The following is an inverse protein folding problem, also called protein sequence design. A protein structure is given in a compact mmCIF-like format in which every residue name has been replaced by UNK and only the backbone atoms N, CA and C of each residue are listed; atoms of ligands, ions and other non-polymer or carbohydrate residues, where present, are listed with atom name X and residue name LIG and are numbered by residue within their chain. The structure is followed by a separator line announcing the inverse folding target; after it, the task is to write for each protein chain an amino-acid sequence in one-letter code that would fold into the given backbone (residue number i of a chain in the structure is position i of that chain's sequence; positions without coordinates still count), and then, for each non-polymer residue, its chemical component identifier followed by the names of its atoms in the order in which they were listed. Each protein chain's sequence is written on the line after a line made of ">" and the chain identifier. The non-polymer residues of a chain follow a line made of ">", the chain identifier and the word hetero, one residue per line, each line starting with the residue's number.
data_IF_915391475810
#
_entry.id   IF_915391475810
#
_cell.length_a   1.000
_cell.length_b   1.000
_cell.length_c   1.000
_cell.angle_alpha   90.00
_cell.angle_beta   90.00
_cell.angle_gamma   90.00
#
_symmetry.space_group_name_H-M   'P 1'
#
loop_
_entity.id
_entity.type
_entity.pdbx_description
1 polymer ?
#
# COMPACT_ATOMS: atom_id res chain seq x y z
N UNK A 1 24.63 5.69 -8.20
CA UNK A 1 22.93 5.01 -8.53
C UNK A 1 22.15 5.58 -7.86
N UNK A 2 21.28 6.33 -8.35
CA UNK A 2 20.22 7.11 -7.35
C UNK A 2 19.04 6.32 -6.76
N UNK A 3 18.93 6.74 -5.54
CA UNK A 3 17.79 6.04 -4.76
C UNK A 3 16.16 6.95 -4.90
N UNK A 4 15.43 6.28 -5.51
CA UNK A 4 14.20 7.01 -5.09
C UNK A 4 13.32 6.90 -3.99
N UNK A 5 12.22 7.40 -3.89
CA UNK A 5 11.55 7.11 -2.59
C UNK A 5 9.76 7.22 -2.72
N UNK A 6 9.40 5.66 -2.43
CA UNK A 6 7.75 6.74 -2.32
C UNK A 6 7.62 6.11 -0.82
N UNK A 7 6.04 6.62 -0.72
CA UNK A 7 6.00 7.13 0.81
C UNK A 7 4.31 6.93 0.82
N UNK A 8 3.98 5.72 1.80
CA UNK A 8 2.38 5.70 2.09
C UNK A 8 1.91 5.94 3.96
N UNK A 9 1.56 6.72 3.56
CA UNK A 9 0.76 7.15 5.05
C UNK A 9 -0.42 7.01 4.99
N UNK A 10 -0.61 6.25 6.10
CA UNK A 10 -1.70 4.90 6.56
C UNK A 10 -1.72 6.04 7.20
N UNK A 11 -3.85 6.54 7.27
CA UNK A 11 -4.44 7.65 8.07
C UNK A 11 -5.43 7.34 8.37
N UNK A 12 -6.33 6.41 7.57
CA UNK A 12 -7.80 6.02 8.06
C UNK A 12 -7.82 4.65 8.15
N UNK A 13 -7.98 4.05 9.26
CA UNK A 13 -8.36 2.65 10.00
C UNK A 13 -9.69 2.64 10.04
N UNK A 14 -10.33 1.41 9.39
CA UNK A 14 -11.33 0.90 10.05
C UNK A 14 -11.37 -0.62 9.98
N UNK A 15 -12.98 -0.81 10.45
CA UNK A 15 -12.38 -2.94 10.75
C UNK A 15 -12.43 -3.36 9.31
N UNK A 16 -12.87 -2.72 8.51
CA UNK A 16 -12.75 -3.36 6.85
C UNK A 16 -11.64 -3.24 6.04
N UNK A 17 -10.79 -1.63 6.18
CA UNK A 17 -9.70 -1.35 5.53
C UNK A 17 -8.74 -0.66 6.40
N UNK A 18 -7.49 -0.46 5.39
CA UNK A 18 -6.54 0.77 5.67
C UNK A 18 -6.57 1.63 4.67
N UNK A 19 -6.77 2.52 4.91
CA UNK A 19 -6.86 4.03 4.14
C UNK A 19 -5.51 5.02 4.41
N UNK A 20 -4.89 5.53 3.13
CA UNK A 20 -3.85 6.29 3.27
C UNK A 20 -3.67 7.29 1.84
N UNK A 21 -2.11 7.43 1.33
CA UNK A 21 -2.15 8.58 0.91
C UNK A 21 -0.63 8.08 0.48
N UNK A 22 -0.35 8.00 -0.92
CA UNK A 22 0.77 7.76 -1.68
C UNK A 22 1.32 9.12 -2.03
N UNK A 23 2.96 8.82 -1.84
CA UNK A 23 3.62 10.28 -2.34
C UNK A 23 4.80 9.26 -3.20
N UNK A 24 5.24 10.54 -3.95
CA UNK A 24 6.70 10.20 -4.84
C UNK A 24 7.10 11.18 -4.53
N UNK A 25 8.62 10.98 -3.61
CA UNK A 25 10.11 12.00 -3.28
C UNK A 25 8.38 13.33 -2.72
N UNK A 26 7.94 13.04 -1.53
CA UNK A 26 7.26 13.80 -0.78
C UNK A 26 6.31 14.48 -1.62
N UNK A 27 6.11 14.75 -2.56
CA UNK A 27 4.73 14.86 -3.43
C UNK A 27 3.13 13.84 -3.82
N UNK A 28 2.43 14.35 -2.80
CA UNK A 28 1.68 13.82 -2.80
C UNK A 28 0.92 13.01 -4.13
N UNK A 29 0.78 12.17 -4.60
CA UNK A 29 0.52 10.93 -5.74
C UNK A 29 -1.01 10.97 -6.07
N UNK A 30 -1.53 10.09 -4.73
CA UNK A 30 -3.04 9.62 -4.90
C UNK A 30 -3.50 8.96 -3.29
N UNK A 31 -4.33 8.19 -3.26
CA UNK A 31 -5.02 7.65 -1.99
C UNK A 31 -4.79 6.11 -2.22
N UNK A 32 -4.43 5.43 -0.95
CA UNK A 32 -3.90 3.92 -0.83
C UNK A 32 -5.26 3.49 0.01
N UNK A 33 -5.42 2.06 -0.41
CA UNK A 33 -6.44 1.19 0.24
C UNK A 33 -5.44 -0.02 0.72
N UNK A 34 -5.94 -0.79 1.82
CA UNK A 34 -4.86 -2.08 2.25
C UNK A 34 -6.31 -2.44 2.80
N UNK A 35 -5.72 -4.11 2.84
CA UNK A 35 -6.15 -4.74 4.17
C UNK A 35 -6.33 -4.15 5.81
N UNK A 36 -7.33 -4.92 6.56
CA UNK A 36 -7.00 -4.03 8.49
C UNK A 36 -5.39 -4.33 8.17
N UNK A 37 -5.06 -3.28 8.97
CA UNK A 37 -3.60 -3.59 9.83
C UNK A 37 -3.80 -3.95 10.72
N UNK A 38 -3.62 -4.83 11.29
CA UNK A 38 -3.33 -5.76 12.48
C UNK A 38 -2.24 -5.81 13.45
N UNK A 39 -1.31 -4.90 13.07
CA UNK A 39 -0.05 -4.42 13.84
C UNK A 39 -0.41 -3.25 15.02
N UNK A 40 -0.75 -3.75 15.76
CA UNK A 40 -1.64 -2.64 17.01
C UNK A 40 -0.68 -1.93 17.58
N UNK A 41 0.61 -2.27 18.04
CA UNK A 41 1.27 -1.45 18.75
C UNK A 41 2.33 -0.41 17.66
N UNK A 42 2.12 -0.86 16.55
CA UNK A 42 2.59 0.16 15.40
C UNK A 42 4.66 -0.07 15.33
N UNK A 43 4.83 -0.98 15.78
CA UNK A 43 6.13 -1.93 16.26
C UNK A 43 7.09 -1.80 13.95
N UNK A 44 6.23 -2.49 13.25
CA UNK A 44 6.50 -2.58 12.21
C UNK A 44 6.52 -4.38 12.21
N UNK A 45 5.83 -5.28 12.63
CA UNK A 45 5.71 -6.21 12.89
C UNK A 45 4.14 -7.01 13.18
N UNK A 46 4.38 -8.49 13.56
CA UNK A 46 3.12 -8.80 13.36
C UNK A 46 3.15 -10.24 14.51
N UNK A 47 4.31 -9.96 15.31
CA UNK A 47 4.41 -11.17 16.11
C UNK A 47 4.08 -10.96 18.30
N UNK A 48 3.35 -9.72 17.86
CA UNK A 48 2.75 -9.53 19.29
C UNK A 48 1.58 -10.44 20.24
N UNK A 49 1.40 -10.27 21.47
CA UNK A 49 0.08 -10.74 21.59
C UNK A 49 -1.11 -9.89 21.28
N UNK A 50 -1.50 -10.81 20.61
CA UNK A 50 -2.92 -10.84 19.72
C UNK A 50 -3.45 -9.44 18.41
N UNK A 51 -1.93 -9.80 17.77
CA UNK A 51 -1.05 -9.20 16.47
C UNK A 51 -1.18 -10.68 15.50
N UNK A 52 -2.50 -11.07 14.72
CA UNK A 52 -1.90 -12.07 13.86
C UNK A 52 -1.83 -11.79 12.38
N UNK A 53 -1.59 -11.85 11.38
CA UNK A 53 -2.00 -12.01 9.85
C UNK A 53 -3.05 -13.08 9.70
N UNK A 54 -4.06 -12.29 9.07
CA UNK A 54 -5.19 -13.33 8.40
C UNK A 54 -4.82 -13.65 6.84
N UNK A 55 -4.81 -14.57 6.33
CA UNK A 55 -4.70 -14.73 4.91
C UNK A 55 -5.30 -13.86 4.05
N UNK A 56 -4.90 -12.66 3.37
CA UNK A 56 -5.70 -12.04 2.24
C UNK A 56 -6.89 -11.13 3.25
N UNK A 57 -6.60 -11.37 4.58
CA UNK A 57 -7.51 -10.33 5.51
C UNK A 57 -6.26 -8.95 5.99
N UNK A 58 -4.92 -8.99 5.55
CA UNK A 58 -4.28 -7.76 6.38
C UNK A 58 -3.02 -7.72 5.81
N UNK A 59 -2.92 -6.16 5.76
CA UNK A 59 -2.02 -4.56 5.25
C UNK A 59 -0.60 -5.79 5.34
N UNK A 60 0.35 -5.24 5.03
CA UNK A 60 1.86 -5.76 5.38
C UNK A 60 2.36 -4.61 6.57
N UNK A 61 3.42 -5.00 7.51
CA UNK A 61 3.82 -3.94 8.25
C UNK A 61 4.11 -2.86 7.91
N UNK A 62 4.15 -1.98 8.99
CA UNK A 62 4.85 -0.54 8.68
C UNK A 62 6.42 -1.10 8.04
N UNK A 63 7.24 -0.24 7.39
CA UNK A 63 8.60 -0.43 6.93
C UNK A 63 9.44 0.03 5.99
N UNK A 64 10.26 -0.52 5.31
CA UNK A 64 10.63 0.33 4.26
C UNK A 64 10.92 -0.89 3.58
N UNK A 65 10.37 -1.19 1.90
CA UNK A 65 10.71 -2.35 1.57
C UNK A 65 11.20 -2.01 -0.14
N UNK A 66 11.68 -3.02 -0.69
CA UNK A 66 12.57 -2.84 -2.19
C UNK A 66 11.17 -2.48 -2.88
N UNK A 67 10.89 -1.24 -4.05
CA UNK A 67 9.98 -2.08 -5.51
C UNK A 67 11.05 -2.57 -6.77
N UNK A 68 10.23 -3.18 -7.32
CA UNK A 68 10.83 -3.73 -8.78
C UNK A 68 9.19 -3.70 -9.32
N UNK A 69 9.51 -4.14 -10.68
CA UNK A 69 8.66 -4.50 -11.15
C UNK A 69 8.30 -5.94 -12.28
N UNK A 70 8.14 -6.84 -11.59
CA UNK A 70 8.19 -8.06 -11.89
C UNK A 70 6.90 -8.78 -12.98
N UNK A 71 7.03 -10.21 -13.55
CA UNK A 71 6.67 -10.92 -14.20
C UNK A 71 5.26 -11.45 -13.39
N UNK A 72 3.92 -10.72 -13.01
CA UNK A 72 2.73 -11.78 -12.36
C UNK A 72 2.38 -12.71 -13.10
N UNK A 73 2.23 -13.67 -12.12
CA UNK A 73 1.34 -14.99 -12.46
C UNK A 73 -0.34 -14.39 -12.54
N UNK A 74 -0.77 -14.08 -11.42
CA UNK A 74 -1.97 -13.29 -11.25
C UNK A 74 -2.82 -12.82 -12.24
N UNK A 75 -1.74 -11.48 -12.61
CA UNK A 75 -2.36 -10.57 -13.47
C UNK A 75 -1.79 -11.03 -15.31
N UNK A 76 -0.57 -12.28 -15.32
CA UNK A 76 -0.02 -12.56 -16.55
C UNK A 76 0.44 -10.79 -17.15
N UNK A 77 0.62 -10.10 -16.20
CA UNK A 77 1.67 -8.71 -17.11
C UNK A 77 2.61 -8.76 -15.97
N UNK A 78 3.58 -7.99 -16.33
CA UNK A 78 4.26 -6.60 -15.44
C UNK A 78 3.98 -6.01 -14.70
N UNK A 79 4.17 -6.08 -13.17
CA UNK A 79 3.73 -5.21 -12.02
C UNK A 79 4.38 -5.28 -10.86
N UNK A 80 4.49 -3.96 -10.26
CA UNK A 80 5.07 -3.42 -9.21
C UNK A 80 4.39 -4.45 -7.99
N UNK A 81 6.10 -4.88 -7.47
CA UNK A 81 6.08 -5.90 -6.61
C UNK A 81 7.05 -5.61 -5.57
N UNK A 82 6.58 -5.65 -4.05
CA UNK A 82 7.31 -4.93 -3.25
C UNK A 82 7.98 -6.66 -2.69
N UNK A 83 9.38 -6.75 -2.07
CA UNK A 83 10.24 -7.78 -1.80
C UNK A 83 10.73 -7.07 -0.11
N UNK A 84 11.14 -8.73 0.57
CA UNK A 84 11.40 -8.62 1.37
C UNK A 84 10.62 -8.19 2.94
N UNK A 85 9.21 -8.83 2.49
CA UNK A 85 8.34 -8.58 3.67
C UNK A 85 8.32 -9.87 4.21
N UNK A 86 8.51 -9.93 6.08
CA UNK A 86 8.64 -11.33 6.30
C UNK A 86 7.10 -11.86 6.66
N UNK A 87 6.88 -12.92 6.08
CA UNK A 87 5.25 -13.69 6.50
C UNK A 87 4.72 -13.29 5.17
N UNK A 88 5.12 -12.65 4.28
CA UNK A 88 4.23 -12.15 3.08
C UNK A 88 4.77 -12.57 1.79
N UNK A 89 4.26 -12.74 0.60
CA UNK A 89 4.46 -13.07 -0.34
C UNK A 89 4.20 -12.37 -1.89
N UNK A 90 4.05 -12.06 -2.72
CA UNK A 90 3.60 -11.59 -3.87
C UNK A 90 2.65 -10.27 -3.47
N UNK A 91 3.48 -9.59 -2.93
CA UNK A 91 2.66 -8.10 -2.75
C UNK A 91 2.49 -7.22 -3.56
N UNK A 92 1.83 -6.51 -4.48
CA UNK A 92 2.19 -6.02 -5.27
C UNK A 92 1.11 -4.36 -5.12
N UNK A 93 1.48 -3.20 -5.79
CA UNK A 93 1.07 -2.06 -6.23
C UNK A 93 0.32 -2.41 -7.25
N UNK A 94 -1.57 -2.27 -7.10
CA UNK A 94 -2.33 -2.28 -8.41
C UNK A 94 -3.67 -1.27 -8.11
N UNK A 95 -4.49 -1.69 -9.65
CA UNK A 95 -5.94 -1.00 -9.25
C UNK A 95 -6.92 -2.11 -8.75
N UNK A 96 -7.62 -1.64 -7.88
CA UNK A 96 -8.61 -1.97 -7.27
C UNK A 96 -9.55 -1.14 -6.19
N UNK A 97 -10.71 -1.38 -5.68
CA UNK A 97 -11.63 -0.54 -5.20
C UNK A 97 -11.99 -0.31 -4.00
N UNK A 98 -11.90 -1.94 -3.53
CA UNK A 98 -12.54 -2.16 -2.38
C UNK A 98 -11.45 -3.20 -1.23
N UNK A 99 -11.59 -3.41 -0.38
CA UNK A 99 -10.81 -4.38 0.42
C UNK A 99 -10.64 -6.02 0.21
N UNK A 100 -11.50 -6.55 -1.14
CA UNK A 100 -11.61 -7.45 -1.31
C UNK A 100 -11.10 -7.76 -2.52
N UNK A 101 -10.18 -6.40 -3.25
CA UNK A 101 -9.34 -6.58 -3.92
C UNK A 101 -7.94 -6.80 -3.50
N UNK A 102 -7.96 -6.51 -2.32
CA UNK A 102 -6.48 -6.50 -1.86
C UNK A 102 -5.61 -7.72 -1.76
N UNK A 103 -6.03 -8.53 -1.09
CA UNK A 103 -5.21 -9.48 -0.74
C UNK A 103 -3.84 -9.17 -0.39
N UNK A 104 -3.80 -8.37 1.38
CA UNK A 104 -2.97 -7.88 1.42
C UNK A 104 -1.88 -6.76 0.84
N UNK A 105 -2.19 -6.84 -0.51
CA UNK A 105 -1.88 -5.52 -1.64
C UNK A 105 -2.23 -4.26 -1.29
N UNK A 106 -1.39 -3.34 -1.91
CA UNK A 106 -1.75 -1.87 -1.60
C UNK A 106 -2.32 -1.55 -3.28
N UNK A 107 -3.71 -0.98 -2.99
CA UNK A 107 -4.70 -0.25 -4.34
C UNK A 107 -4.24 0.88 -3.92
N UNK A 108 -4.86 1.20 -5.74
CA UNK A 108 -4.28 2.80 -6.02
C UNK A 108 -5.75 3.65 -6.37
N UNK A 109 -5.94 4.74 -5.71
CA UNK A 109 -7.21 5.77 -6.89
C UNK A 109 -7.05 6.99 -6.50
N UNK A 110 -7.64 7.90 -7.21
CA UNK A 110 -7.28 9.44 -7.20
C UNK A 110 -8.33 10.25 -6.39
N UNK A 111 -9.46 9.02 -5.89
CA UNK A 111 -9.98 9.45 -4.98
C UNK A 111 -10.62 8.71 -3.78
N UNK A 112 -11.37 9.01 -2.81
CA UNK A 112 -11.44 8.21 -1.55
C UNK A 112 -12.45 8.32 -0.79
N UNK A 113 -13.10 7.30 -0.61
CA UNK A 113 -14.55 7.38 0.76
C UNK A 113 -13.79 6.53 1.73
N UNK A 114 -15.18 5.77 2.41
CA UNK A 114 -15.20 4.99 4.03
C UNK A 114 -14.62 3.85 2.76
N UNK A 115 -13.82 2.94 3.27
CA UNK A 115 -13.67 1.41 2.69
C UNK A 115 -13.53 1.29 1.01
N UNK A 116 -12.93 2.33 0.52
CA UNK A 116 -13.51 2.81 -1.41
C UNK A 116 -11.64 3.63 -1.09
N UNK A 117 -11.68 3.49 -2.52
CA UNK A 117 -10.87 4.28 -3.70
C UNK A 117 -11.51 4.33 -5.17
N UNK A 118 -11.48 5.11 -5.70
CA UNK A 118 -11.76 5.31 -7.32
C UNK A 118 -10.72 5.86 -7.95
N UNK A 119 -11.39 5.36 -9.43
CA UNK A 119 -10.84 5.98 -10.31
C UNK A 119 -9.58 5.31 -10.33
N UNK A 120 -9.20 3.66 -9.68
CA UNK A 120 -8.23 2.91 -9.89
C UNK A 120 -7.45 2.54 -10.96
N UNK A 121 -7.87 2.44 -11.74
CA UNK A 121 -7.21 1.56 -13.20
C UNK A 121 -6.20 3.30 -13.63
N UNK A 122 -6.97 4.16 -13.78
CA UNK A 122 -6.23 5.63 -14.73
C UNK A 122 -5.00 6.25 -13.73
N UNK A 123 -5.25 5.92 -12.35
CA UNK A 123 -4.40 6.16 -11.14
C UNK A 123 -3.21 5.23 -11.44
N UNK A 124 -3.62 3.76 -11.49
CA UNK A 124 -2.39 2.62 -11.42
C UNK A 124 -1.51 3.00 -12.83
N UNK A 125 -2.39 3.08 -13.77
CA UNK A 125 -1.76 3.35 -15.17
C UNK A 125 -0.33 5.12 -15.21
N UNK A 126 -1.07 5.69 -14.55
CA UNK A 126 -0.33 6.70 -13.99
C UNK A 126 1.24 6.47 -13.67
N UNK A 127 0.85 5.74 -12.23
CA UNK A 127 1.90 4.92 -11.18
C UNK A 127 2.34 4.42 -12.23
N UNK A 128 2.17 3.49 -12.65
CA UNK A 128 3.59 2.51 -13.72
C UNK A 128 4.38 3.04 -14.54
N UNK A 129 3.71 4.06 -15.16
CA UNK A 129 4.83 4.98 -16.30
C UNK A 129 5.63 5.43 -15.15
N UNK A 130 5.65 6.28 -13.82
CA UNK A 130 6.28 6.80 -13.20
C UNK A 130 6.92 6.12 -12.47
N UNK A 131 6.83 4.50 -12.26
CA UNK A 131 7.42 3.87 -11.46
C UNK A 131 8.62 3.30 -12.60
N UNK A 132 8.17 3.05 -13.83
CA UNK A 132 9.57 2.47 -14.92
C UNK A 132 10.20 3.63 -14.92
N UNK A 133 9.80 5.22 -15.08
CA UNK A 133 10.62 6.04 -15.27
C UNK A 133 11.94 6.18 -13.86
N UNK A 134 11.26 6.19 -12.74
CA UNK A 134 12.28 6.20 -11.71
C UNK A 134 13.66 4.93 -11.78
N UNK A 135 12.78 3.75 -11.91
CA UNK A 135 13.61 2.44 -12.26
C UNK A 135 14.82 2.34 -12.97
N UNK A 136 14.56 3.35 -14.23
CA UNK A 136 15.49 3.06 -15.16
C UNK A 136 17.33 4.13 -14.79
N UNK A 137 16.47 4.82 -13.49
CA UNK A 137 17.56 5.91 -13.50
C UNK A 137 18.24 5.64 -11.86
N UNK A 138 17.17 4.77 -10.82
CA UNK A 138 17.87 4.27 -9.98
C UNK A 138 17.26 3.08 -9.23
N UNK A 139 17.35 3.21 -8.21
CA UNK A 139 16.68 1.59 -7.43
C UNK A 139 15.48 2.46 -6.23
N UNK A 140 14.22 1.88 -6.37
CA UNK A 140 12.52 2.59 -5.67
C UNK A 140 12.69 1.60 -4.51
N UNK A 141 12.54 2.38 -3.69
CA UNK A 141 11.59 2.00 -2.20
C UNK A 141 10.40 2.69 -1.67
N UNK A 142 9.65 2.19 -0.81
CA UNK A 142 8.58 2.33 -0.51
C UNK A 142 8.41 2.32 1.10
N UNK A 143 8.80 3.54 1.43
CA UNK A 143 8.40 3.58 2.99
C UNK A 143 7.03 3.34 3.26
N UNK A 144 6.25 2.88 4.39
CA UNK A 144 5.25 2.54 4.79
C UNK A 144 4.82 3.14 6.05
N UNK A 145 3.98 4.18 6.45
CA UNK A 145 4.32 4.12 7.96
C UNK A 145 2.72 4.94 8.48
N UNK A 146 2.66 4.10 9.31
CA UNK A 146 1.23 4.56 10.07
C UNK A 146 1.12 5.39 11.30
N UNK A 147 0.45 6.63 10.54
CA UNK A 147 0.13 8.20 11.03
C UNK A 147 -0.81 7.91 12.13
N UNK A 148 -0.54 8.10 13.57
CA UNK A 148 -1.47 8.11 14.81
C UNK A 148 -2.57 8.55 14.57
N UNK A 149 -4.20 7.78 15.05
CA UNK A 149 -4.99 8.22 14.70
C UNK A 149 -5.34 9.30 15.63
N UNK A 150 -5.26 10.80 15.39
CA UNK A 150 -5.82 11.89 15.77
C UNK A 150 -7.49 11.67 16.39
N UNK A 151 -7.67 11.69 17.47
CA UNK A 151 -8.83 11.55 17.94
C UNK A 151 -10.35 10.62 17.14
N UNK A 152 -11.65 10.43 17.93
CA UNK A 152 -12.91 9.92 17.68
C UNK A 152 -12.60 10.13 15.98
N UNK A 153 -12.44 9.16 15.18
CA UNK A 153 -13.10 9.03 13.61
C UNK A 153 -14.15 9.45 13.99
N UNK A 154 -14.53 11.05 13.30
CA UNK A 154 -15.86 11.35 12.67
C UNK A 154 -16.27 10.63 11.26
N UNK A 155 -16.94 9.67 11.15
CA UNK A 155 -17.50 8.75 9.97
C UNK A 155 -17.82 9.99 9.69
N UNK A 156 -17.48 9.96 8.60
CA UNK A 156 -18.03 11.01 7.02
C UNK A 156 -19.12 10.34 7.04
N UNK A 157 -20.67 10.72 7.03
CA UNK A 157 -22.16 10.74 6.52
C UNK A 157 -21.79 10.97 5.06
#
# INVERSE_FOLDING_TARGET
>A
MQVWNLTVRRKWYTNNTTTGELYINGSFFCYTLEDVCRDLNRDGDLNDPGEKKVPGKTCIPAGRYQVIIDMSYRFRKLMPLLIGILGFAGIRIHAGNYAVDTDGCILLGSTRSIDFVGNSRDTFAKFMVRLQLLLKTGKVYITIIDEPVNGPVKQAA
#
